data_IF_300594831857
#
_entry.id   IF_300594831857
#
_cell.length_a   1.000
_cell.length_b   1.000
_cell.length_c   1.000
_cell.angle_alpha   90.00
_cell.angle_beta   90.00
_cell.angle_gamma   90.00
#
_symmetry.space_group_name_H-M   'P 1'
#
loop_
_entity.id
_entity.type
_entity.pdbx_description
1 polymer ?
#
# COMPACT_ATOMS: atom_id res chain seq x y z
N UNK A 1 -6.01 -20.00 14.29
CA UNK A 1 -6.66 -18.50 13.78
C UNK A 1 -5.06 -17.46 13.32
N UNK A 2 -5.02 -17.52 11.65
CA UNK A 2 -3.73 -16.90 11.21
C UNK A 2 -4.76 -15.33 11.09
N UNK A 3 -4.07 -14.48 11.52
CA UNK A 3 -4.27 -13.07 11.88
C UNK A 3 -3.62 -12.60 10.39
N UNK A 4 -4.04 -12.46 9.12
CA UNK A 4 -3.90 -11.50 8.55
C UNK A 4 -3.42 -9.95 9.05
N UNK A 5 -1.70 -9.78 8.97
CA UNK A 5 -1.54 -8.84 9.09
C UNK A 5 -1.34 -7.74 7.71
N UNK A 6 -2.28 -7.80 7.38
CA UNK A 6 -2.12 -6.72 5.54
C UNK A 6 -1.49 -5.04 6.30
N UNK A 7 -0.59 -4.71 5.95
CA UNK A 7 -0.61 -3.17 6.04
C UNK A 7 -1.50 -2.33 6.02
N UNK A 8 -2.02 -1.16 6.76
CA UNK A 8 -3.36 -0.71 5.69
C UNK A 8 -2.42 0.26 5.35
N UNK A 9 -3.82 1.21 3.83
CA UNK A 9 -3.14 2.21 3.97
C UNK A 9 -2.61 3.20 4.33
N UNK A 10 -1.88 4.01 3.75
CA UNK A 10 -0.75 5.26 4.04
C UNK A 10 -0.70 6.11 3.30
N UNK A 11 -0.73 7.45 3.99
CA UNK A 11 -1.10 8.64 3.32
C UNK A 11 0.03 9.79 3.92
N UNK A 12 1.16 9.92 2.97
CA UNK A 12 2.62 10.92 3.46
C UNK A 12 2.14 12.11 2.54
N UNK A 13 2.45 13.32 3.34
CA UNK A 13 3.17 14.99 2.47
C UNK A 13 4.55 14.71 2.12
N UNK A 14 5.31 13.94 0.98
CA UNK A 14 6.76 14.31 0.81
C UNK A 14 7.28 15.70 0.67
N UNK A 15 6.53 16.57 0.25
CA UNK A 15 6.68 18.12 0.26
C UNK A 15 7.26 18.52 2.02
N UNK A 16 6.77 18.18 3.36
CA UNK A 16 6.74 18.38 4.41
C UNK A 16 7.53 17.27 4.96
N UNK A 17 7.44 16.39 4.50
CA UNK A 17 7.60 14.86 5.58
C UNK A 17 8.74 13.60 4.18
N UNK A 18 9.66 14.11 3.70
CA UNK A 18 10.20 13.41 2.74
C UNK A 18 10.91 11.92 3.12
N UNK A 19 10.73 11.51 4.47
CA UNK A 19 11.13 10.03 5.26
C UNK A 19 9.96 9.55 5.36
N UNK A 20 8.66 10.04 4.83
CA UNK A 20 7.73 9.65 5.61
C UNK A 20 7.58 8.88 6.50
N UNK A 21 7.70 9.72 7.76
CA UNK A 21 7.56 9.33 9.49
C UNK A 21 6.47 9.50 10.13
N UNK A 22 5.25 10.41 9.60
CA UNK A 22 3.86 11.34 9.56
C UNK A 22 3.20 10.08 8.79
N UNK A 23 2.31 8.90 8.90
CA UNK A 23 1.26 8.96 8.16
C UNK A 23 -0.36 9.61 8.91
N UNK A 24 -0.54 10.40 7.60
CA UNK A 24 -1.79 10.94 7.77
C UNK A 24 -3.19 10.44 7.25
N UNK A 25 -3.27 9.17 7.62
CA UNK A 25 -4.35 8.33 6.84
C UNK A 25 -5.54 8.69 7.24
N UNK A 26 -5.76 8.19 8.59
CA UNK A 26 -6.63 8.58 9.86
C UNK A 26 -6.87 10.31 9.66
N UNK A 27 -5.80 11.09 9.95
CA UNK A 27 -6.30 12.13 10.29
C UNK A 27 -6.71 13.10 8.81
N UNK A 28 -6.26 13.01 7.72
CA UNK A 28 -6.52 13.70 6.30
C UNK A 28 -8.03 12.62 5.41
N UNK A 29 -8.76 11.86 6.48
CA UNK A 29 -9.75 10.74 5.62
C UNK A 29 -9.98 11.01 4.37
N UNK A 30 -10.72 12.01 4.00
CA UNK A 30 -11.32 12.35 2.82
C UNK A 30 -10.19 12.62 1.44
N UNK A 31 -8.90 12.86 1.94
CA UNK A 31 -8.14 13.07 0.91
C UNK A 31 -7.55 11.65 0.59
N UNK A 32 -7.50 10.62 1.82
CA UNK A 32 -6.73 9.66 1.51
C UNK A 32 -7.74 8.53 0.58
N UNK A 33 -9.22 8.41 0.91
CA UNK A 33 -10.41 7.84 0.04
C UNK A 33 -10.36 8.66 -1.16
N UNK A 34 -10.18 9.38 -1.53
CA UNK A 34 -9.86 10.66 -2.70
C UNK A 34 -8.84 9.74 -3.76
N UNK A 35 -7.88 9.66 -2.80
CA UNK A 35 -6.59 8.92 -4.06
C UNK A 35 -6.75 7.84 -3.91
N UNK A 36 -7.31 7.13 -3.15
CA UNK A 36 -7.64 5.33 -2.92
C UNK A 36 -8.35 5.29 -3.91
N UNK A 37 -9.49 5.88 -3.95
CA UNK A 37 -10.43 6.03 -5.51
C UNK A 37 -10.06 6.26 -6.86
N UNK A 38 -9.10 7.11 -7.27
CA UNK A 38 -7.99 7.30 -8.56
C UNK A 38 -7.54 6.12 -8.46
N UNK A 39 -6.79 5.70 -7.47
CA UNK A 39 -5.71 4.45 -7.36
C UNK A 39 -6.59 2.92 -7.66
N UNK A 40 -7.94 2.66 -7.52
CA UNK A 40 -8.46 1.65 -7.80
C UNK A 40 -9.32 2.05 -9.54
N UNK A 41 -9.22 2.99 -9.77
CA UNK A 41 -9.55 4.03 -11.27
C UNK A 41 -8.43 3.26 -12.35
N UNK A 42 -7.06 3.66 -11.71
CA UNK A 42 -5.87 3.07 -12.79
C UNK A 42 -5.78 2.02 -12.59
N UNK A 43 -5.92 1.41 -11.21
CA UNK A 43 -5.67 -0.28 -11.73
C UNK A 43 -7.32 -0.59 -12.08
N UNK A 44 -8.16 -0.37 -12.29
CA UNK A 44 -9.22 -1.02 -13.21
C UNK A 44 -8.96 -0.84 -14.67
N UNK A 45 -8.15 0.44 -15.41
CA UNK A 45 -8.31 0.32 -16.26
C UNK A 45 -6.66 -0.41 -16.87
N UNK A 46 -5.62 -0.63 -16.38
CA UNK A 46 -4.39 -1.34 -15.80
C UNK A 46 -5.08 -2.76 -16.89
N UNK A 47 -4.35 -3.27 -17.76
CA UNK A 47 -4.05 -5.01 -17.76
C UNK A 47 -3.69 -5.78 -16.67
N UNK A 48 -3.74 -5.29 -15.44
CA UNK A 48 -3.50 -6.32 -14.45
C UNK A 48 -5.62 -6.17 -13.79
N UNK A 49 -5.38 -7.07 -13.96
CA UNK A 49 -6.68 -7.50 -13.19
C UNK A 49 -6.44 -7.77 -11.66
N UNK A 50 -6.89 -7.44 -10.83
CA UNK A 50 -7.12 -7.38 -9.15
C UNK A 50 -6.54 -8.73 -9.22
N UNK A 51 -7.45 -9.84 -9.65
CA UNK A 51 -7.26 -11.04 -9.48
C UNK A 51 -6.27 -11.90 -9.92
N UNK A 52 -5.66 -11.05 -10.59
CA UNK A 52 -3.62 -11.95 -11.22
C UNK A 52 -2.68 -11.73 -9.59
N UNK A 53 -3.19 -10.84 -8.74
CA UNK A 53 -2.32 -10.02 -7.69
C UNK A 53 -2.58 -10.87 -6.45
N UNK A 54 -3.27 -12.09 -6.42
CA UNK A 54 -3.67 -13.07 -5.28
C UNK A 54 -2.58 -14.02 -4.95
N UNK A 55 -1.67 -14.02 -6.10
CA UNK A 55 -0.56 -14.90 -5.92
C UNK A 55 0.89 -14.71 -4.62
N UNK A 56 0.90 -14.82 -3.82
CA UNK A 56 2.27 -14.05 -2.77
C UNK A 56 3.00 -14.52 -3.73
N UNK A 57 3.94 -13.55 -4.32
CA UNK A 57 5.04 -13.20 -4.97
C UNK A 57 6.01 -13.85 -3.71
N UNK A 58 5.90 -15.04 -3.55
CA UNK A 58 7.18 -15.25 -2.05
C UNK A 58 8.53 -14.31 -2.28
N UNK A 59 8.86 -14.98 -3.76
CA UNK A 59 10.22 -14.22 -4.09
C UNK A 59 10.62 -12.70 -3.74
N UNK A 60 9.18 -11.90 -4.36
CA UNK A 60 8.88 -10.63 -3.60
C UNK A 60 8.80 -10.24 -2.09
N UNK A 61 8.31 -11.38 -1.15
CA UNK A 61 8.27 -11.09 0.06
C UNK A 61 9.56 -11.07 1.03
N UNK A 62 10.45 -12.59 0.43
CA UNK A 62 11.49 -12.77 0.75
C UNK A 62 12.85 -11.62 0.70
N UNK A 63 12.66 -11.33 -0.62
CA UNK A 63 13.38 -9.65 -0.90
C UNK A 63 12.97 -8.73 0.06
N UNK A 64 11.86 -8.33 0.24
CA UNK A 64 11.25 -7.40 1.35
C UNK A 64 11.63 -7.91 2.81
N UNK A 65 11.51 -8.98 3.28
CA UNK A 65 12.33 -9.58 4.22
C UNK A 65 13.69 -9.53 4.67
N UNK A 66 14.81 -9.73 3.54
CA UNK A 66 16.10 -9.12 3.84
C UNK A 66 16.84 -7.89 3.43
N UNK A 67 15.45 -7.23 2.60
CA UNK A 67 16.07 -5.41 3.13
C UNK A 67 15.32 -5.12 4.54
N UNK A 68 14.55 -5.61 5.52
CA UNK A 68 14.02 -5.58 6.84
C UNK A 68 13.32 -4.68 6.73
N UNK A 69 12.07 -4.49 5.45
CA UNK A 69 11.04 -3.89 5.40
C UNK A 69 9.46 -4.23 5.66
N UNK A 70 9.75 -5.81 6.01
CA UNK A 70 8.61 -7.09 6.53
C UNK A 70 9.54 -8.17 7.34
N UNK A 71 8.74 -8.23 8.95
CA UNK A 71 9.12 -8.82 9.93
C UNK A 71 8.57 -10.50 9.46
#
# INVERSE_FOLDING_TARGET
MKGRRGGGYQLYNLKKDTHELNNLYDSEKEVAEFFKSKMNTILSLSHYSREKLEEEDEEALELLRSLGYIQ
#
